data_IF_423389398061
#
_entry.id   IF_423389398061
#
_cell.length_a   1.000
_cell.length_b   1.000
_cell.length_c   1.000
_cell.angle_alpha   90.00
_cell.angle_beta   90.00
_cell.angle_gamma   90.00
#
_symmetry.space_group_name_H-M   'P 1'
#
loop_
_entity.id
_entity.type
_entity.pdbx_description
1 polymer ?
#
# COMPACT_ATOMS: atom_id res chain seq x y z
N UNK A 1 45.92 63.77 -37.24
CA UNK A 1 45.43 62.55 -37.19
C UNK A 1 45.48 62.28 -35.94
N UNK A 2 44.21 62.14 -35.46
CA UNK A 2 43.96 61.38 -34.29
C UNK A 2 44.07 61.79 -32.95
N UNK A 3 43.61 62.24 -31.61
CA UNK A 3 42.68 61.75 -30.92
C UNK A 3 42.72 60.66 -30.27
N UNK A 4 42.83 60.43 -29.12
CA UNK A 4 41.66 61.20 -27.63
C UNK A 4 42.43 59.97 -26.35
N UNK A 5 42.42 61.08 -24.83
CA UNK A 5 42.30 60.63 -24.05
C UNK A 5 42.04 58.84 -23.02
N UNK A 6 42.92 58.93 -22.15
CA UNK A 6 42.78 58.09 -20.97
C UNK A 6 43.17 58.40 -19.59
N UNK A 7 42.36 58.80 -18.43
CA UNK A 7 42.29 58.11 -17.30
C UNK A 7 41.72 58.52 -16.11
N UNK A 8 40.36 58.62 -15.65
CA UNK A 8 39.76 58.52 -14.64
C UNK A 8 39.52 57.39 -13.62
N UNK A 9 39.97 57.33 -12.42
CA UNK A 9 39.39 56.59 -11.26
C UNK A 9 37.59 56.50 -10.87
N UNK A 10 37.36 54.77 -10.56
CA UNK A 10 36.23 54.72 -10.19
C UNK A 10 35.96 53.31 -9.49
N UNK A 11 35.31 53.96 -8.34
CA UNK A 11 34.91 52.59 -7.07
C UNK A 11 34.57 51.14 -7.69
N UNK A 12 35.02 50.23 -7.02
CA UNK A 12 34.60 49.04 -6.74
C UNK A 12 33.43 48.85 -5.65
N UNK A 13 32.02 48.66 -5.80
CA UNK A 13 30.93 48.20 -4.75
C UNK A 13 30.29 47.38 -5.27
N UNK A 14 30.24 45.50 -4.66
CA UNK A 14 29.30 44.90 -5.33
C UNK A 14 28.12 44.66 -5.43
N UNK A 15 27.28 44.05 -6.93
CA UNK A 15 26.35 43.57 -7.27
C UNK A 15 26.59 42.59 -7.54
N UNK A 16 26.76 41.08 -7.24
CA UNK A 16 26.50 39.87 -7.71
C UNK A 16 24.80 39.62 -7.97
N UNK A 17 24.27 40.18 -8.40
CA UNK A 17 22.60 39.92 -9.19
C UNK A 17 22.92 38.91 -10.07
N UNK A 18 22.92 37.92 -9.25
CA UNK A 18 22.78 36.46 -10.39
C UNK A 18 21.04 36.27 -10.38
N UNK A 19 20.30 36.93 -11.52
CA UNK A 19 19.77 36.71 -11.95
C UNK A 19 19.88 35.31 -12.88
N UNK A 20 19.64 33.71 -11.94
CA UNK A 20 19.32 32.62 -13.19
C UNK A 20 17.89 32.87 -13.67
N UNK A 21 17.63 33.45 -15.05
CA UNK A 21 16.75 33.65 -15.86
C UNK A 21 15.66 32.56 -15.85
N UNK A 22 14.84 32.81 -15.09
CA UNK A 22 12.88 32.22 -15.26
C UNK A 22 12.90 31.91 -13.55
N UNK A 23 13.84 31.49 -12.31
CA UNK A 23 13.23 31.38 -10.93
C UNK A 23 12.61 32.34 -10.64
N UNK A 24 11.24 31.87 -9.57
CA UNK A 24 10.83 32.93 -8.79
C UNK A 24 11.28 32.76 -7.51
N UNK A 25 12.12 33.54 -6.74
CA UNK A 25 12.24 33.97 -5.47
C UNK A 25 11.30 34.25 -4.23
N UNK A 26 10.55 33.33 -3.84
CA UNK A 26 9.79 34.18 -2.41
C UNK A 26 11.00 33.67 -0.78
N UNK A 27 11.37 34.91 -0.30
CA UNK A 27 12.27 34.77 0.15
C UNK A 27 13.44 33.75 0.17
N UNK A 28 12.93 32.75 0.74
CA UNK A 28 13.83 31.25 1.11
C UNK A 28 13.33 30.40 0.29
N UNK A 29 12.75 30.29 -0.40
CA UNK A 29 12.28 29.56 -1.25
C UNK A 29 12.33 29.87 -2.55
N UNK A 30 12.96 29.14 -4.09
CA UNK A 30 13.21 29.62 -4.90
C UNK A 30 12.29 28.48 -5.96
N UNK A 31 11.84 28.52 -6.81
CA UNK A 31 10.94 27.57 -8.12
C UNK A 31 10.64 28.14 -9.26
N UNK A 32 11.07 27.08 -10.43
CA UNK A 32 10.74 27.68 -11.64
C UNK A 32 9.18 27.29 -12.25
N UNK A 33 8.12 28.19 -12.32
CA UNK A 33 7.40 28.30 -12.89
C UNK A 33 7.27 27.35 -14.16
N UNK A 34 7.72 27.23 -15.06
CA UNK A 34 8.00 26.27 -15.84
C UNK A 34 7.93 24.66 -15.88
N UNK A 35 8.64 24.26 -14.58
CA UNK A 35 9.03 23.02 -14.08
C UNK A 35 7.60 22.63 -13.62
N UNK A 36 6.67 22.37 -13.69
CA UNK A 36 5.04 21.89 -13.44
C UNK A 36 5.36 20.15 -13.30
N UNK A 37 5.45 20.20 -11.89
CA UNK A 37 5.06 18.29 -11.33
C UNK A 37 3.84 18.27 -11.24
N UNK A 38 3.09 19.19 -11.38
CA UNK A 38 1.67 18.20 -10.99
C UNK A 38 0.74 19.77 -10.74
N UNK A 39 -0.66 19.24 -11.09
CA UNK A 39 -1.71 20.52 -10.85
C UNK A 39 -2.84 19.66 -9.84
N UNK A 40 -3.08 20.89 -9.23
CA UNK A 40 -4.16 19.77 -7.70
C UNK A 40 -5.42 20.68 -8.26
N UNK A 41 -6.36 20.87 -7.25
CA UNK A 41 -7.44 21.53 -7.13
C UNK A 41 -7.62 22.45 -6.68
N UNK A 42 -8.58 23.49 -6.77
CA UNK A 42 -8.23 24.87 -6.42
C UNK A 42 -6.90 25.50 -7.06
N UNK A 43 -6.79 25.62 -8.01
CA UNK A 43 -5.18 26.22 -8.93
C UNK A 43 -4.20 25.89 -8.29
N UNK A 44 -4.30 25.08 -7.33
CA UNK A 44 -3.02 24.47 -6.82
C UNK A 44 -2.19 23.71 -7.86
N UNK A 45 -1.12 24.56 -7.90
CA UNK A 45 0.41 24.08 -8.84
C UNK A 45 1.21 23.61 -7.87
N UNK A 46 2.29 22.66 -8.27
CA UNK A 46 3.42 21.50 -7.84
C UNK A 46 4.45 22.35 -8.68
N UNK A 47 5.73 22.25 -8.46
CA UNK A 47 6.83 22.81 -9.26
C UNK A 47 7.48 22.72 -8.69
N UNK A 48 8.87 22.31 -9.58
CA UNK A 48 10.43 21.83 -9.13
C UNK A 48 10.51 23.31 -8.60
N UNK A 49 11.83 23.06 -7.37
CA UNK A 49 12.15 24.12 -6.79
C UNK A 49 13.99 23.93 -5.82
N UNK A 50 13.34 25.12 -5.24
CA UNK A 50 14.73 24.93 -3.95
C UNK A 50 14.74 25.36 -2.58
N UNK A 51 14.83 24.73 -1.76
CA UNK A 51 15.08 25.70 -0.21
C UNK A 51 16.44 24.94 0.53
N UNK A 52 16.91 26.38 1.17
CA UNK A 52 18.27 25.97 2.02
C UNK A 52 18.75 24.69 1.11
N UNK A 53 19.56 24.94 -0.27
CA UNK A 53 20.61 24.27 -1.04
C UNK A 53 20.02 22.97 -1.26
N UNK A 54 18.65 22.60 -1.34
CA UNK A 54 18.02 21.25 -1.03
C UNK A 54 17.18 21.40 -2.05
N UNK A 55 16.97 20.60 -3.25
CA UNK A 55 16.26 20.11 -4.33
C UNK A 55 14.98 20.00 -3.78
N UNK A 56 13.88 20.54 -4.11
CA UNK A 56 12.14 20.50 -3.47
C UNK A 56 10.96 20.40 -4.17
N UNK A 57 10.05 20.18 -3.84
CA UNK A 57 8.93 20.00 -4.29
C UNK A 57 8.04 21.34 -3.64
N UNK A 58 7.60 22.27 -4.67
CA UNK A 58 6.96 23.61 -4.19
C UNK A 58 5.47 23.44 -4.06
N UNK A 59 4.37 23.39 -3.44
CA UNK A 59 3.05 23.27 -3.90
C UNK A 59 2.71 24.89 -3.51
N UNK A 60 2.35 25.80 -4.32
CA UNK A 60 1.79 26.58 -4.55
C UNK A 60 0.15 26.82 -4.48
N UNK A 61 -0.40 27.53 -3.36
CA UNK A 61 -1.71 27.63 -3.04
C UNK A 61 -2.70 28.90 -3.13
N UNK A 62 -3.17 29.06 -3.78
CA UNK A 62 -3.77 30.43 -4.07
C UNK A 62 -3.84 31.25 -2.33
N UNK A 63 -3.92 31.84 -2.06
CA UNK A 63 -4.35 32.70 -0.83
C UNK A 63 -5.51 32.69 0.00
N UNK A 64 -6.70 32.17 -0.99
CA UNK A 64 -8.01 32.31 -0.43
C UNK A 64 -8.05 30.94 -0.05
N UNK A 65 -7.27 29.68 -0.28
CA UNK A 65 -7.08 28.38 0.28
C UNK A 65 -6.46 28.49 1.66
N UNK A 66 -6.26 29.75 2.35
CA UNK A 66 -5.02 29.86 3.32
C UNK A 66 -5.28 29.02 4.61
N UNK A 67 -7.08 29.14 4.72
CA UNK A 67 -7.23 27.82 5.76
C UNK A 67 -7.38 26.89 5.68
N UNK A 68 -7.33 26.27 4.43
CA UNK A 68 -6.50 24.97 4.49
C UNK A 68 -5.19 24.57 4.25
N UNK A 69 -4.28 25.34 3.29
CA UNK A 69 -2.91 25.43 3.72
C UNK A 69 -2.22 25.50 4.92
N UNK A 70 -3.16 26.04 5.90
CA UNK A 70 -2.92 26.27 7.40
C UNK A 70 -3.14 25.05 8.04
N UNK A 71 -3.82 24.51 7.75
CA UNK A 71 -4.25 23.06 8.23
C UNK A 71 -2.96 21.64 7.82
N UNK A 72 -3.05 21.40 6.85
CA UNK A 72 -2.29 21.21 5.86
C UNK A 72 -0.99 21.04 6.01
N UNK A 73 -0.55 22.36 6.66
CA UNK A 73 0.82 22.73 6.84
C UNK A 73 1.29 22.52 8.36
N UNK A 74 0.06 22.15 9.48
CA UNK A 74 0.19 21.95 10.89
C UNK A 74 0.32 20.56 11.10
N UNK A 75 -0.82 19.81 10.17
CA UNK A 75 -0.46 18.70 10.05
C UNK A 75 0.90 17.78 10.09
N UNK A 76 1.17 18.54 8.12
CA UNK A 76 2.99 18.01 7.98
C UNK A 76 3.76 17.96 9.09
N UNK A 77 3.88 19.42 9.58
CA UNK A 77 4.76 19.23 10.70
C UNK A 77 4.79 18.71 11.66
N UNK A 78 3.63 17.50 12.16
CA UNK A 78 4.14 16.86 13.43
C UNK A 78 4.15 15.27 12.92
N UNK A 79 4.28 14.98 11.26
CA UNK A 79 4.41 13.53 11.13
C UNK A 79 5.38 13.84 10.02
N UNK A 80 6.11 14.74 9.50
CA UNK A 80 7.13 14.12 8.82
C UNK A 80 8.06 12.99 9.12
N UNK A 81 8.17 12.76 10.15
CA UNK A 81 9.04 11.68 10.79
C UNK A 81 9.42 10.07 10.08
N UNK A 82 8.08 10.35 9.69
CA UNK A 82 7.81 9.07 9.12
C UNK A 82 8.49 8.31 8.14
N UNK A 83 8.92 7.37 7.51
CA UNK A 83 9.96 6.84 6.34
C UNK A 83 8.40 6.96 4.78
N UNK A 84 7.59 6.90 5.24
CA UNK A 84 6.38 6.41 4.45
C UNK A 84 5.51 7.59 4.57
N UNK A 85 5.64 8.90 5.10
CA UNK A 85 5.01 10.43 4.92
C UNK A 85 5.72 11.06 3.87
N UNK A 86 5.19 11.90 3.36
CA UNK A 86 6.08 13.22 2.45
C UNK A 86 6.48 13.45 3.75
N UNK A 87 8.15 13.81 3.59
CA UNK A 87 8.67 15.41 4.55
C UNK A 87 8.31 16.92 3.92
N UNK A 88 8.23 17.63 5.33
CA UNK A 88 8.22 18.97 4.90
C UNK A 88 8.90 19.22 5.60
N UNK A 89 9.44 20.66 4.64
CA UNK A 89 10.89 21.14 4.84
C UNK A 89 10.62 22.88 5.56
N UNK A 90 9.33 22.83 4.62
CA UNK A 90 9.28 24.55 4.75
C UNK A 90 7.77 25.45 4.52
N UNK A 91 7.81 26.69 4.70
CA UNK A 91 6.40 27.46 3.88
C UNK A 91 6.71 28.49 4.08
N UNK A 92 6.24 29.39 2.64
CA UNK A 92 6.16 31.10 2.80
C UNK A 92 4.64 31.44 2.42
N UNK A 93 4.41 33.00 2.00
CA UNK A 93 3.25 33.51 1.89
C UNK A 93 3.44 34.97 1.34
N UNK A 94 3.25 35.22 0.61
CA UNK A 94 2.62 36.55 0.08
C UNK A 94 1.44 36.73 -0.20
N UNK A 95 1.26 37.98 -0.77
CA UNK A 95 -0.34 38.68 -1.24
C UNK A 95 -1.20 37.61 -1.42
N UNK A 96 -0.77 36.93 -2.79
CA UNK A 96 -1.72 36.41 -3.22
C UNK A 96 -1.42 34.22 -3.41
N UNK A 97 -0.67 34.20 -2.58
CA UNK A 97 0.12 32.53 -2.64
C UNK A 97 0.28 32.04 -1.39
N UNK A 98 0.19 30.77 -0.82
CA UNK A 98 1.06 30.02 -0.12
C UNK A 98 2.07 28.93 -0.62
N UNK A 99 2.94 29.15 -0.15
CA UNK A 99 4.27 28.21 -1.04
C UNK A 99 4.47 27.26 0.21
N UNK A 100 4.38 25.87 -0.05
CA UNK A 100 4.95 24.78 0.91
C UNK A 100 6.01 23.58 -0.22
N UNK A 101 7.27 24.40 1.02
CA UNK A 101 8.49 22.97 0.06
C UNK A 101 8.00 21.54 1.04
N UNK A 102 8.35 20.69 -0.14
CA UNK A 102 7.80 19.45 0.80
C UNK A 102 9.03 18.64 -0.11
N UNK A 103 9.56 17.31 -0.29
CA UNK A 103 10.24 16.05 -0.25
C UNK A 103 9.88 16.31 -2.06
N UNK A 104 10.89 16.46 -2.65
CA UNK A 104 11.09 16.05 -4.21
C UNK A 104 10.64 14.73 -4.34
N UNK A 105 9.93 13.75 -4.94
CA UNK A 105 9.84 12.69 -5.62
C UNK A 105 9.95 12.64 -7.22
N UNK A 106 10.71 10.80 -7.80
CA UNK A 106 10.62 11.22 -8.95
C UNK A 106 9.66 11.00 -9.82
N UNK A 107 8.61 10.57 -9.20
CA UNK A 107 6.71 10.80 -9.57
C UNK A 107 5.75 9.78 -8.83
N UNK A 108 4.69 9.82 -9.10
CA UNK A 108 3.41 9.30 -8.45
C UNK A 108 3.72 7.53 -8.48
N UNK A 109 2.29 6.95 -8.22
CA UNK A 109 1.99 5.37 -8.28
C UNK A 109 1.47 5.49 -9.55
N UNK A 110 0.95 5.94 -9.89
CA UNK A 110 0.24 6.30 -11.45
C UNK A 110 1.16 6.05 -12.54
N UNK A 111 2.96 6.96 -12.14
CA UNK A 111 3.74 7.25 -13.20
C UNK A 111 4.25 5.55 -13.23
N UNK A 112 4.57 5.37 -12.02
CA UNK A 112 4.50 3.54 -11.81
C UNK A 112 4.12 2.56 -12.62
N UNK A 113 2.62 2.71 -12.33
CA UNK A 113 2.25 1.73 -12.81
C UNK A 113 1.78 1.87 -14.59
N UNK A 114 1.96 3.32 -14.83
CA UNK A 114 2.09 3.37 -16.76
C UNK A 114 3.81 3.17 -16.92
N UNK A 115 4.49 2.83 -16.10
CA UNK A 115 6.02 2.53 -16.94
C UNK A 115 6.43 4.33 -16.93
N UNK A 116 6.42 4.73 -16.46
CA UNK A 116 6.94 6.68 -17.01
C UNK A 116 8.12 6.28 -16.01
N UNK A 117 8.66 5.75 -14.86
CA UNK A 117 9.71 5.73 -14.05
C UNK A 117 10.68 5.04 -14.35
N UNK A 118 11.04 4.39 -15.57
CA UNK A 118 11.75 3.25 -15.59
C UNK A 118 13.69 3.37 -15.85
N UNK A 119 14.08 4.61 -15.09
CA UNK A 119 15.10 5.38 -14.68
C UNK A 119 15.85 4.65 -13.15
N UNK A 120 14.47 3.96 -12.45
CA UNK A 120 14.53 4.21 -11.08
C UNK A 120 14.40 2.44 -11.26
N UNK A 121 15.36 1.65 -10.03
CA UNK A 121 15.00 0.35 -9.49
C UNK A 121 13.04 0.27 -9.28
N UNK A 122 12.59 -0.44 -10.19
CA UNK A 122 11.36 -0.97 -9.56
C UNK A 122 10.92 -1.34 -8.22
N UNK A 123 10.28 -0.80 -7.29
CA UNK A 123 10.00 -1.81 -5.98
C UNK A 123 9.15 -2.77 -6.40
N UNK A 124 8.85 -4.02 -6.32
CA UNK A 124 8.32 -4.83 -6.34
C UNK A 124 6.44 -4.62 -5.56
N UNK A 125 5.53 -4.70 -6.07
CA UNK A 125 4.42 -4.21 -6.24
C UNK A 125 3.77 -4.76 -5.02
N UNK A 126 4.26 -5.97 -3.86
CA UNK A 126 3.63 -6.09 -2.11
C UNK A 126 4.30 -5.49 -1.70
N UNK A 127 5.69 -5.02 -1.88
CA UNK A 127 6.55 -4.02 -0.79
C UNK A 127 6.03 -2.72 -0.85
N UNK A 128 5.71 -1.97 -2.44
CA UNK A 128 5.25 -1.00 -2.62
C UNK A 128 3.68 -0.65 -1.80
N UNK A 129 3.00 -1.46 -1.61
CA UNK A 129 1.73 -1.75 -0.83
C UNK A 129 1.82 -1.43 0.55
N UNK A 130 3.10 -2.89 0.92
CA UNK A 130 3.49 -2.65 2.28
C UNK A 130 4.30 -1.08 3.25
N UNK A 131 4.90 -0.40 1.95
CA UNK A 131 5.63 0.57 2.79
C UNK A 131 4.39 1.64 2.40
N UNK A 132 3.32 1.73 1.47
CA UNK A 132 1.55 2.29 1.94
C UNK A 132 0.70 2.14 2.86
N UNK A 133 0.97 0.92 3.12
CA UNK A 133 -0.18 0.71 4.32
C UNK A 133 0.90 1.01 5.28
N UNK A 134 1.97 0.98 5.89
CA UNK A 134 3.01 1.44 6.98
C UNK A 134 3.07 2.85 7.05
N UNK A 135 2.89 3.69 6.02
CA UNK A 135 2.81 5.20 6.26
C UNK A 135 0.46 5.38 7.04
N UNK A 136 0.49 4.59 6.43
CA UNK A 136 -1.20 4.79 6.57
C UNK A 136 -1.54 4.33 7.96
N UNK A 137 -1.02 3.43 8.58
CA UNK A 137 -1.04 3.00 10.42
C UNK A 137 -0.09 3.66 10.91
N UNK A 138 0.62 4.38 10.28
CA UNK A 138 1.59 5.86 10.93
C UNK A 138 0.65 6.67 11.36
N UNK A 139 -0.11 7.25 10.50
CA UNK A 139 -1.46 8.51 10.21
C UNK A 139 -2.68 8.27 11.19
N UNK A 140 -2.80 6.70 11.11
CA UNK A 140 -3.93 6.30 11.74
C UNK A 140 -3.92 6.86 12.96
N UNK A 141 -2.58 6.23 13.70
CA UNK A 141 -2.21 5.59 15.31
C UNK A 141 -1.83 7.63 15.66
N UNK A 142 -1.98 8.63 15.19
CA UNK A 142 -2.06 10.19 15.27
C UNK A 142 -3.64 10.53 15.40
N UNK A 143 -4.65 9.46 15.19
CA UNK A 143 -6.23 9.89 14.62
C UNK A 143 -5.72 10.60 13.39
N UNK A 144 -5.37 10.56 12.62
CA UNK A 144 -5.25 11.38 11.04
C UNK A 144 -5.85 10.64 9.91
N UNK A 145 -7.58 10.79 9.45
CA UNK A 145 -7.92 10.67 8.46
C UNK A 145 -7.02 11.26 7.08
N UNK A 146 -7.01 10.46 5.96
CA UNK A 146 -6.39 11.09 4.81
C UNK A 146 -7.77 11.77 3.92
N UNK A 147 -8.29 10.77 3.28
CA UNK A 147 -9.56 11.13 3.22
C UNK A 147 -9.61 11.51 1.72
N UNK A 148 -8.46 11.57 0.79
CA UNK A 148 -7.89 11.44 -0.96
C UNK A 148 -6.47 10.72 -1.24
N UNK A 149 -6.67 9.28 -0.37
CA UNK A 149 -6.31 8.54 -1.06
C UNK A 149 -6.31 7.64 -2.87
N UNK A 150 -5.21 7.75 -3.16
CA UNK A 150 -5.47 7.63 -4.54
C UNK A 150 -3.80 7.05 -5.35
N UNK A 151 -3.87 6.66 -6.60
CA UNK A 151 -2.20 6.31 -7.10
C UNK A 151 -1.34 7.75 -7.30
N UNK A 152 -2.22 9.37 -7.66
CA UNK A 152 -1.33 10.30 -7.55
C UNK A 152 -1.07 10.64 -6.37
N UNK A 153 -1.79 10.60 -5.31
CA UNK A 153 -1.24 11.20 -3.85
C UNK A 153 0.13 9.93 -3.43
N UNK A 154 0.11 9.20 -3.65
CA UNK A 154 1.16 7.77 -3.05
C UNK A 154 2.36 8.36 -4.05
N UNK A 155 3.37 9.01 -3.79
CA UNK A 155 4.48 9.39 -4.23
C UNK A 155 5.74 7.92 -4.02
N UNK A 156 6.95 7.89 -5.12
CA UNK A 156 7.83 7.53 -5.19
C UNK A 156 8.94 7.86 -5.04
N UNK A 157 9.91 8.20 -4.47
CA UNK A 157 11.02 9.10 -3.77
C UNK A 157 12.54 8.61 -4.73
N UNK A 158 12.94 9.51 -5.11
CA UNK A 158 14.02 9.27 -5.89
C UNK A 158 15.28 8.41 -5.06
N UNK A 159 16.01 7.72 -6.02
CA UNK A 159 16.96 6.96 -4.99
C UNK A 159 17.55 7.42 -4.09
N UNK A 160 17.91 6.80 -2.79
CA UNK A 160 18.44 7.36 -1.66
C UNK A 160 20.19 6.64 -2.39
N UNK A 161 20.89 7.07 -1.22
CA UNK A 161 22.62 6.53 -1.41
C UNK A 161 22.89 5.19 -2.17
N UNK A 162 22.14 4.13 -1.71
CA UNK A 162 21.89 3.21 -1.73
C UNK A 162 21.71 2.19 -2.79
N UNK A 163 20.70 3.04 -3.48
CA UNK A 163 19.54 3.32 -4.65
C UNK A 163 18.40 2.92 -4.14
N UNK A 164 18.28 3.23 -2.73
CA UNK A 164 16.65 2.53 -2.51
C UNK A 164 15.79 3.29 -2.30
N UNK A 165 14.26 3.04 -2.77
CA UNK A 165 13.09 3.87 -2.99
C UNK A 165 12.15 3.63 -2.02
N UNK A 166 11.36 5.07 -1.61
CA UNK A 166 10.59 4.73 -0.55
C UNK A 166 9.15 4.91 -1.59
N UNK A 167 7.92 4.89 -0.47
CA UNK A 167 6.69 5.19 -0.94
C UNK A 167 6.59 6.21 -0.06
N UNK A 168 5.82 7.18 -0.20
CA UNK A 168 5.75 8.66 0.65
C UNK A 168 4.16 8.57 0.46
N UNK A 169 2.86 9.19 1.15
CA UNK A 169 1.90 9.34 1.42
C UNK A 169 1.77 10.54 1.45
N UNK A 170 1.08 11.52 1.03
CA UNK A 170 1.37 13.07 0.32
C UNK A 170 -0.08 13.54 0.04
N UNK A 171 -0.08 14.95 -0.08
CA UNK A 171 -1.33 16.02 -0.13
C UNK A 171 -2.37 15.72 1.29
N UNK A 172 -1.93 16.56 2.02
CA UNK A 172 -3.01 16.68 3.14
C UNK A 172 -3.95 17.98 3.24
N UNK A 173 -4.15 17.83 2.21
CA UNK A 173 -5.22 19.27 1.83
C UNK A 173 -6.15 19.01 2.52
N UNK A 174 -6.50 17.71 1.87
CA UNK A 174 -7.81 17.25 2.89
C UNK A 174 -7.67 16.16 3.87
N UNK A 175 -6.72 16.24 4.42
CA UNK A 175 -6.67 15.64 6.05
C UNK A 175 -7.56 15.80 7.16
N UNK A 176 -8.04 15.21 8.33
CA UNK A 176 -8.48 15.78 9.00
C UNK A 176 -8.19 15.12 10.18
N UNK A 177 -7.37 15.63 11.48
CA UNK A 177 -7.32 14.91 12.70
C UNK A 177 -8.30 14.90 13.43
N UNK A 178 -8.56 13.51 14.06
CA UNK A 178 -10.19 13.66 14.96
C UNK A 178 -9.20 13.83 16.39
N UNK A 179 -10.41 14.61 17.07
CA UNK A 179 -9.97 14.62 18.93
C UNK A 179 -9.68 13.67 19.30
N UNK A 180 -9.35 13.97 20.42
CA UNK A 180 -8.61 12.07 21.44
C UNK A 180 -10.15 11.55 21.41
N UNK A 181 -10.04 10.57 21.57
CA UNK A 181 -11.20 9.34 21.84
C UNK A 181 -12.16 9.50 21.49
N UNK A 182 -12.37 10.32 19.92
CA UNK A 182 -13.49 10.34 19.09
C UNK A 182 -12.78 9.73 17.92
N UNK A 183 -13.70 8.34 17.49
CA UNK A 183 -13.51 7.85 16.67
C UNK A 183 -14.40 7.80 14.89
N UNK A 184 -14.74 9.15 14.76
CA UNK A 184 -15.51 9.84 14.28
C UNK A 184 -15.33 11.41 13.45
N UNK A 185 -15.81 11.56 12.51
CA UNK A 185 -16.16 13.06 12.08
C UNK A 185 -17.51 13.44 11.75
N UNK A 186 -18.11 14.25 11.56
CA UNK A 186 -19.18 14.95 11.07
C UNK A 186 -18.97 15.21 9.76
N UNK A 187 -20.21 14.85 9.03
CA UNK A 187 -20.38 15.51 7.54
C UNK A 187 -20.87 16.53 7.27
N UNK A 188 -20.26 17.96 8.08
CA UNK A 188 -20.45 19.31 7.97
C UNK A 188 -19.93 19.65 6.48
N UNK A 189 -18.84 19.13 6.04
CA UNK A 189 -18.63 19.58 4.43
C UNK A 189 -19.33 18.34 3.39
N UNK A 190 -19.99 18.97 2.73
CA UNK A 190 -20.11 18.20 1.15
C UNK A 190 -19.10 17.27 0.97
N UNK A 191 -19.55 16.01 -0.38
CA UNK A 191 -18.32 15.66 -0.90
C UNK A 191 -17.22 16.33 -0.65
N UNK A 192 -16.32 15.37 -0.05
CA UNK A 192 -14.45 16.15 0.19
C UNK A 192 -13.73 14.28 -0.90
N UNK A 193 -13.00 14.73 -1.53
CA UNK A 193 -11.72 13.45 -2.09
C UNK A 193 -12.39 13.25 -3.87
N UNK A 194 -11.62 12.45 -4.17
CA UNK A 194 -11.66 12.03 -5.24
C UNK A 194 -12.79 11.28 -6.02
N UNK A 195 -13.87 11.50 -6.75
CA UNK A 195 -14.64 10.77 -7.36
C UNK A 195 -13.47 9.04 -8.11
N UNK A 196 -14.58 7.80 -7.69
CA UNK A 196 -13.59 6.55 -8.56
C UNK A 196 -12.82 5.98 -7.01
N UNK A 197 -12.62 6.76 -6.34
CA UNK A 197 -11.21 6.23 -4.71
C UNK A 197 -12.07 6.36 -3.90
N UNK A 198 -13.24 7.55 -3.28
CA UNK A 198 -14.01 7.80 -2.19
C UNK A 198 -14.59 6.48 -1.58
N UNK A 199 -14.63 6.27 -0.44
CA UNK A 199 -15.72 5.09 -0.22
C UNK A 199 -17.18 5.70 -0.12
N UNK A 200 -18.06 5.08 -0.06
CA UNK A 200 -19.74 5.14 -0.64
C UNK A 200 -20.31 5.66 0.69
N UNK A 201 -19.89 5.55 1.78
CA UNK A 201 -20.30 6.59 2.86
C UNK A 201 -20.17 8.13 2.69
N UNK A 202 -18.86 8.62 1.99
CA UNK A 202 -18.45 9.99 2.23
C UNK A 202 -19.35 10.55 0.76
N UNK A 203 -20.18 10.25 0.24
CA UNK A 203 -21.57 10.43 -0.41
C UNK A 203 -22.71 10.81 0.27
N UNK A 204 -22.74 9.92 1.62
CA UNK A 204 -23.84 10.45 2.14
C UNK A 204 -23.66 11.30 3.45
N UNK A 205 -24.73 11.90 4.16
CA UNK A 205 -24.94 13.15 4.85
C UNK A 205 -24.41 12.04 6.55
N UNK A 206 -25.73 11.35 6.24
CA UNK A 206 -26.21 10.91 7.59
C UNK A 206 -25.03 9.01 8.14
N UNK A 207 -24.03 9.34 7.75
CA UNK A 207 -23.03 7.89 7.95
C UNK A 207 -21.96 8.98 8.51
N UNK A 208 -21.63 8.27 9.75
CA UNK A 208 -20.12 9.09 11.13
C UNK A 208 -19.13 8.22 9.73
N UNK A 209 -18.58 9.29 9.31
CA UNK A 209 -17.09 8.70 8.36
C UNK A 209 -15.71 8.73 9.24
N UNK A 210 -15.08 7.69 9.10
CA UNK A 210 -13.99 7.11 10.51
C UNK A 210 -13.03 6.73 9.82
N UNK A 211 -11.74 6.28 9.72
CA UNK A 211 -10.46 5.74 9.44
C UNK A 211 -10.94 4.62 8.06
N UNK A 212 -12.01 4.20 8.24
CA UNK A 212 -12.46 3.06 7.40
C UNK A 212 -12.89 3.50 5.98
N UNK A 213 -13.05 5.02 5.84
CA UNK A 213 -12.81 5.76 4.22
C UNK A 213 -11.58 5.41 3.53
N UNK A 214 -10.07 5.09 3.97
CA UNK A 214 -8.66 5.53 4.01
C UNK A 214 -8.57 3.74 3.85
N UNK A 215 -9.48 2.85 4.32
CA UNK A 215 -9.11 1.26 3.85
C UNK A 215 -9.59 1.23 2.49
N UNK A 216 -10.59 1.61 2.44
CA UNK A 216 -11.57 1.33 0.85
C UNK A 216 -10.93 2.06 0.15
N UNK A 217 -10.12 3.48 0.71
CA UNK A 217 -9.56 3.74 -1.01
C UNK A 217 -7.91 3.04 -1.20
N UNK A 218 -6.96 2.89 0.02
CA UNK A 218 -6.14 1.61 -0.11
C UNK A 218 -6.41 0.15 -0.73
N UNK A 219 -7.60 0.21 -0.95
CA UNK A 219 -8.34 -1.22 -1.20
C UNK A 219 -7.85 -1.08 -2.79
N UNK A 220 -8.72 -0.20 -3.20
CA UNK A 220 -8.84 0.12 -4.63
C UNK A 220 -6.81 0.18 -5.02
N UNK A 221 -6.84 0.95 -4.55
CA UNK A 221 -5.08 1.40 -5.02
C UNK A 221 -4.15 -0.24 -4.68
N UNK A 222 -4.46 -0.94 -3.88
CA UNK A 222 -3.75 -2.22 -3.93
C UNK A 222 -4.10 -2.98 -4.99
N UNK A 223 -5.08 -3.15 -5.52
CA UNK A 223 -6.10 -3.85 -6.95
C UNK A 223 -5.49 -3.13 -7.82
N UNK A 224 -5.40 -1.84 -7.93
CA UNK A 224 -4.66 -1.00 -8.77
C UNK A 224 -3.55 -0.95 -9.55
N UNK A 225 -2.27 -1.65 -8.30
CA UNK A 225 -0.89 -1.87 -8.03
C UNK A 225 -0.98 -3.22 -8.81
N UNK A 226 -1.86 -3.97 -8.08
CA UNK A 226 -1.64 -5.38 -8.09
C UNK A 226 -1.80 -6.41 -10.03
N UNK A 227 -2.64 -5.79 -10.54
CA UNK A 227 -3.08 -5.61 -11.59
C UNK A 227 -2.83 -4.60 -13.08
N UNK A 228 -1.40 -3.61 -12.35
CA UNK A 228 -0.72 -2.89 -13.27
C UNK A 228 -1.82 -1.70 -14.04
N UNK A 229 -2.90 -1.44 -13.15
CA UNK A 229 -3.56 -0.50 -13.94
C UNK A 229 -5.37 -0.38 -14.10
N UNK A 230 -5.78 -1.71 -13.29
CA UNK A 230 -7.42 -1.98 -13.13
C UNK A 230 -8.24 -1.63 -12.34
N UNK A 231 -8.93 -1.25 -12.16
CA UNK A 231 -9.98 -0.48 -10.92
C UNK A 231 -11.22 -1.50 -10.57
N UNK A 232 -11.32 -2.14 -8.97
CA UNK A 232 -11.83 -2.94 -8.64
C UNK A 232 -13.70 -2.90 -9.31
N UNK A 233 -14.17 -1.17 -9.36
CA UNK A 233 -15.34 -0.99 -9.66
C UNK A 233 -15.45 -0.88 -11.66
N UNK A 234 -14.60 -1.24 -11.96
CA UNK A 234 -15.06 -1.00 -13.57
C UNK A 234 -13.76 -0.30 -14.35
N UNK A 235 -13.68 0.31 -15.45
CA UNK A 235 -13.19 1.25 -16.41
C UNK A 235 -13.30 2.36 -16.45
N UNK A 236 -14.41 3.05 -16.78
CA UNK A 236 -14.97 4.03 -16.76
C UNK A 236 -15.29 5.01 -15.28
N UNK A 237 -15.00 5.95 -15.23
CA UNK A 237 -15.25 6.67 -14.35
C UNK A 237 -16.83 7.08 -13.73
N UNK A 238 -17.81 6.83 -14.83
CA UNK A 238 -19.45 6.64 -14.37
C UNK A 238 -19.40 5.36 -14.30
N UNK A 239 -19.03 3.85 -14.59
CA UNK A 239 -19.24 2.85 -14.07
C UNK A 239 -19.05 2.59 -12.99
N UNK A 240 -17.30 3.06 -12.21
CA UNK A 240 -17.01 3.08 -11.18
C UNK A 240 -17.76 3.63 -10.27
N UNK A 241 -18.40 4.99 -10.08
CA UNK A 241 -19.14 5.65 -9.28
C UNK A 241 -20.39 5.30 -9.14
N UNK A 242 -20.77 4.54 -10.16
CA UNK A 242 -22.32 3.84 -9.92
C UNK A 242 -21.72 2.16 -9.10
N UNK A 243 -20.97 1.36 -9.59
CA UNK A 243 -20.62 0.36 -8.93
C UNK A 243 -20.17 0.28 -7.35
N UNK A 244 -19.17 1.65 -7.25
CA UNK A 244 -19.10 1.76 -5.92
C UNK A 244 -20.46 2.08 -4.95
N UNK A 245 -21.76 2.77 -5.51
CA UNK A 245 -22.83 3.19 -5.06
C UNK A 245 -23.37 1.85 -4.57
N UNK A 246 -23.29 1.12 -5.72
CA UNK A 246 -24.36 -0.40 -5.56
C UNK A 246 -23.54 -1.53 -4.58
N UNK A 247 -22.04 -1.05 -4.75
CA UNK A 247 -21.72 -2.01 -3.67
C UNK A 247 -20.83 -3.31 -4.43
N UNK A 248 -20.76 -3.00 -5.68
CA UNK A 248 -20.22 -4.37 -6.94
C UNK A 248 -19.25 -4.47 -7.51
N UNK A 249 -18.00 -5.30 -7.00
CA UNK A 249 -17.03 -4.69 -7.83
C UNK A 249 -16.40 -6.55 -8.20
N UNK A 250 -15.52 -6.34 -8.87
CA UNK A 250 -14.88 -7.61 -9.52
C UNK A 250 -13.11 -7.51 -9.12
N UNK A 251 -12.97 -8.61 -8.57
CA UNK A 251 -11.41 -9.22 -8.33
C UNK A 251 -10.56 -9.98 -9.39
N UNK A 252 -11.42 -10.15 -10.44
CA UNK A 252 -10.91 -11.04 -11.60
C UNK A 252 -9.50 -10.70 -11.82
N UNK A 253 -9.05 -9.58 -12.08
CA UNK A 253 -7.88 -9.89 -13.27
C UNK A 253 -6.84 -9.57 -11.93
N UNK A 254 -6.54 -10.42 -10.63
CA UNK A 254 -6.02 -10.69 -9.85
C UNK A 254 -5.36 -12.41 -10.15
N UNK A 255 -4.25 -13.06 -10.66
CA UNK A 255 -3.90 -14.08 -10.94
C UNK A 255 -4.42 -14.85 -10.20
N UNK A 256 -4.69 -16.28 -10.66
CA UNK A 256 -6.02 -17.49 -10.14
C UNK A 256 -3.77 -18.34 -9.35
N UNK A 257 -3.36 -17.41 -8.70
CA UNK A 257 -2.09 -18.22 -8.22
C UNK A 257 -2.63 -17.87 -6.21
N UNK A 258 -1.72 -18.66 -5.39
CA UNK A 258 -1.61 -18.50 -4.44
C UNK A 258 -1.59 -17.13 -3.85
N UNK A 259 -0.62 -16.19 -4.28
CA UNK A 259 -0.16 -14.77 -3.48
C UNK A 259 -1.53 -14.48 -4.37
N UNK A 260 -2.28 -14.60 -5.71
CA UNK A 260 -3.11 -13.45 -5.92
C UNK A 260 -4.48 -13.94 -5.55
N UNK A 261 -5.12 -15.32 -4.92
CA UNK A 261 -6.22 -15.66 -3.87
C UNK A 261 -5.74 -14.60 -2.59
N UNK A 262 -4.63 -14.89 -2.02
CA UNK A 262 -4.24 -14.12 -0.75
C UNK A 262 -4.95 -12.56 -1.11
N UNK A 263 -4.21 -12.07 -2.02
CA UNK A 263 -4.68 -10.59 -2.19
C UNK A 263 -6.10 -10.74 -2.28
N UNK A 264 -6.40 -10.88 -3.63
CA UNK A 264 -8.15 -10.98 -3.48
C UNK A 264 -8.93 -11.51 -1.87
N UNK A 265 -8.73 -11.86 -0.86
CA UNK A 265 -9.30 -11.94 0.45
C UNK A 265 -9.03 -10.80 1.29
N UNK A 266 -8.20 -10.03 0.67
CA UNK A 266 -7.64 -9.08 2.00
C UNK A 266 -8.51 -7.78 1.52
N UNK A 267 -8.41 -7.54 -0.16
CA UNK A 267 -9.08 -6.81 -0.76
C UNK A 267 -10.39 -6.84 -0.90
N UNK A 268 -11.15 -8.08 -0.89
CA UNK A 268 -12.55 -7.82 -0.33
C UNK A 268 -12.92 -7.46 0.70
N UNK A 269 -12.25 -7.69 1.83
CA UNK A 269 -12.84 -7.23 3.22
C UNK A 269 -12.45 -5.78 3.25
N UNK A 270 -11.64 -5.08 2.80
CA UNK A 270 -11.19 -3.18 2.47
C UNK A 270 -12.11 -2.71 2.08
N UNK A 271 -12.95 -3.70 0.81
CA UNK A 271 -13.50 -2.81 -0.07
C UNK A 271 -15.15 -3.29 0.40
N UNK A 272 -15.36 -3.68 1.31
CA UNK A 272 -17.16 -3.96 1.92
C UNK A 272 -17.62 -2.35 1.87
N UNK A 273 -18.93 -2.56 1.99
CA UNK A 273 -20.12 -2.20 1.77
C UNK A 273 -20.37 -1.02 2.84
N UNK A 274 -19.85 -2.13 4.24
CA UNK A 274 -19.70 -1.62 5.15
C UNK A 274 -18.64 -1.40 5.96
N UNK A 275 -18.73 0.00 6.18
CA UNK A 275 -17.32 0.60 6.49
C UNK A 275 -16.78 0.07 8.32
N UNK A 276 -17.49 -1.07 9.25
CA UNK A 276 -17.39 -1.22 10.22
C UNK A 276 -16.56 -2.98 9.90
N UNK A 277 -17.30 -3.71 8.81
CA UNK A 277 -16.66 -4.61 8.44
C UNK A 277 -15.18 -4.81 7.77
N UNK A 278 -14.66 -3.66 7.40
CA UNK A 278 -13.39 -3.27 6.78
C UNK A 278 -12.60 -3.06 7.95
N UNK A 279 -10.96 -3.96 7.51
CA UNK A 279 -10.11 -4.56 8.90
C UNK A 279 -9.60 -3.06 8.92
N UNK A 280 -9.28 -2.59 10.21
CA UNK A 280 -7.96 -1.78 10.67
C UNK A 280 -6.51 -1.55 9.68
N UNK A 281 -6.11 -0.31 9.81
CA UNK A 281 -4.73 -0.45 8.95
C UNK A 281 -3.86 -1.21 9.54
N UNK A 282 -3.76 -1.66 10.66
CA UNK A 282 -2.68 -2.49 11.53
C UNK A 282 -3.30 -3.75 10.84
N UNK A 283 -4.28 -4.90 10.81
CA UNK A 283 -4.82 -6.08 10.85
C UNK A 283 -4.71 -5.98 9.16
N UNK A 284 -4.83 -5.33 8.12
CA UNK A 284 -4.29 -5.07 6.92
C UNK A 284 -2.67 -5.13 6.63
N UNK A 285 -1.78 -5.02 7.81
CA UNK A 285 -0.69 -4.77 7.95
C UNK A 285 0.10 -6.38 7.96
N UNK A 286 -0.88 -6.90 9.20
CA UNK A 286 -0.42 -8.23 9.79
C UNK A 286 -0.59 -9.14 8.90
N UNK A 287 -1.75 -8.80 7.24
CA UNK A 287 -1.99 -9.96 6.72
C UNK A 287 -1.23 -10.88 6.39
N UNK A 288 -1.93 -12.31 6.07
CA UNK A 288 -0.95 -13.27 5.14
C UNK A 288 -0.04 -12.70 3.69
N UNK A 289 -0.81 -11.54 2.91
CA UNK A 289 0.05 -10.81 2.13
C UNK A 289 0.86 -10.67 2.40
N UNK A 290 1.51 -10.03 3.20
CA UNK A 290 2.86 -9.65 4.12
C UNK A 290 3.69 -10.80 4.66
N UNK A 291 3.03 -12.04 4.52
CA UNK A 291 3.98 -12.72 5.45
C UNK A 291 5.37 -13.38 4.04
N UNK A 292 6.79 -13.42 4.63
CA UNK A 292 7.41 -14.07 3.61
C UNK A 292 7.21 -16.28 4.06
N UNK A 293 7.86 -16.74 2.80
CA UNK A 293 7.62 -17.82 2.75
C UNK A 293 7.48 -18.74 4.02
N UNK A 294 8.52 -18.29 4.44
CA UNK A 294 8.82 -18.93 6.09
C UNK A 294 8.09 -19.09 7.12
N UNK A 295 7.05 -17.55 7.33
CA UNK A 295 6.08 -17.11 8.30
C UNK A 295 4.99 -18.36 7.66
N UNK A 296 4.37 -18.20 6.14
CA UNK A 296 3.32 -19.15 5.85
C UNK A 296 3.61 -20.55 6.09
N UNK A 297 5.19 -21.09 6.13
CA UNK A 297 5.02 -22.44 5.93
C UNK A 297 4.80 -22.66 7.94
N UNK A 298 5.69 -21.84 8.25
CA UNK A 298 5.42 -22.21 9.82
C UNK A 298 3.65 -21.84 10.54
N UNK A 299 3.01 -21.61 9.76
CA UNK A 299 1.68 -21.31 9.80
C UNK A 299 0.85 -22.73 9.31
N UNK A 300 1.26 -23.31 8.57
CA UNK A 300 0.73 -24.47 8.02
C UNK A 300 1.29 -25.52 8.94
N UNK A 301 2.45 -25.90 9.39
CA UNK A 301 2.93 -26.24 10.70
C UNK A 301 2.45 -26.45 11.72
N UNK A 302 2.33 -25.11 12.56
CA UNK A 302 1.22 -24.74 13.79
C UNK A 302 -0.16 -25.41 13.70
N UNK A 303 -0.70 -25.15 11.88
CA UNK A 303 -2.51 -25.43 12.11
C UNK A 303 -2.05 -26.61 12.06
N UNK A 304 -1.21 -27.75 11.40
CA UNK A 304 -0.73 -29.16 11.26
C UNK A 304 -1.17 -29.40 13.19
N UNK A 305 -0.42 -28.56 13.61
CA UNK A 305 -0.20 -29.38 15.05
C UNK A 305 -1.39 -29.06 16.13
N UNK A 306 -2.24 -28.15 15.65
CA UNK A 306 -3.61 -27.94 16.77
C UNK A 306 -4.32 -28.03 16.31
N UNK A 307 -4.77 -28.56 14.89
CA UNK A 307 -6.46 -28.84 14.46
C UNK A 307 -6.95 -29.72 15.41
N UNK A 308 -8.03 -29.54 16.05
CA UNK A 308 -8.87 -30.24 17.18
C UNK A 308 -10.41 -30.47 16.16
N UNK A 309 -10.31 -31.75 16.55
CA UNK A 309 -11.93 -32.46 16.26
C UNK A 309 -13.06 -31.15 15.62
N UNK A 310 -13.26 -30.74 16.71
CA UNK A 310 -14.35 -29.38 16.59
C UNK A 310 -14.19 -28.40 15.32
N UNK A 311 -13.10 -28.62 14.55
CA UNK A 311 -12.93 -27.68 13.06
C UNK A 311 -12.92 -27.93 12.02
N UNK A 312 -12.57 -29.93 12.50
CA UNK A 312 -12.74 -30.64 11.09
C UNK A 312 -14.00 -30.16 10.03
N UNK A 313 -15.53 -29.96 10.53
CA UNK A 313 -15.97 -29.13 9.20
C UNK A 313 -15.87 -28.13 8.58
N UNK A 314 -15.20 -27.41 9.33
CA UNK A 314 -14.82 -25.63 8.96
C UNK A 314 -13.58 -26.18 8.37
N UNK A 315 -12.81 -27.09 8.38
CA UNK A 315 -11.49 -27.07 7.68
C UNK A 315 -11.80 -27.88 6.14
N UNK A 316 -12.58 -28.89 6.36
CA UNK A 316 -13.23 -29.68 5.41
C UNK A 316 -14.44 -29.02 4.61
N UNK A 317 -14.93 -27.99 4.28
CA UNK A 317 -16.03 -27.21 3.74
C UNK A 317 -15.59 -27.46 1.91
N UNK A 318 -16.56 -27.93 1.64
CA UNK A 318 -16.53 -28.50 0.31
C UNK A 318 -16.86 -27.10 -0.50
N UNK A 319 -16.79 -26.03 0.03
CA UNK A 319 -17.69 -24.39 -0.71
C UNK A 319 -16.02 -24.13 -1.06
N UNK A 320 -14.81 -24.14 -0.54
CA UNK A 320 -13.61 -23.38 -0.77
C UNK A 320 -12.73 -24.17 -1.98
N UNK A 321 -13.28 -25.40 -2.51
CA UNK A 321 -12.67 -26.64 -3.59
C UNK A 321 -11.29 -26.01 -3.33
N UNK A 322 -10.64 -26.61 -2.69
CA UNK A 322 -9.07 -27.09 -2.48
C UNK A 322 -8.42 -27.91 -3.50
N UNK A 323 -9.19 -28.67 -3.70
CA UNK A 323 -8.78 -29.59 -4.61
C UNK A 323 -10.14 -31.04 -5.26
N UNK A 324 -9.92 -31.37 -6.09
CA UNK A 324 -11.46 -32.09 -6.35
C UNK A 324 -11.59 -33.04 -5.18
N UNK A 325 -11.28 -34.36 -5.60
CA UNK A 325 -11.62 -35.74 -4.55
C UNK A 325 -10.25 -36.23 -3.62
N UNK A 326 -9.38 -35.63 -4.58
CA UNK A 326 -7.97 -36.41 -4.02
C UNK A 326 -6.58 -35.78 -4.47
N UNK A 327 -6.18 -35.20 -3.15
CA UNK A 327 -5.06 -34.20 -3.38
C UNK A 327 -4.11 -34.95 -3.17
N UNK A 328 -3.76 -36.03 -3.84
CA UNK A 328 -2.29 -36.56 -3.96
C UNK A 328 -2.43 -36.29 -5.62
N UNK A 329 -3.30 -36.73 -6.49
CA UNK A 329 -3.51 -36.14 -7.51
C UNK A 329 -2.41 -35.34 -8.40
N UNK A 330 -2.06 -33.89 -7.99
CA UNK A 330 -0.98 -33.00 -8.48
C UNK A 330 0.03 -33.11 -8.04
N UNK A 331 0.50 -34.17 -6.83
CA UNK A 331 1.94 -34.44 -6.56
C UNK A 331 2.39 -34.91 -7.67
N UNK A 332 4.35 -34.53 -7.74
CA UNK A 332 4.58 -35.67 -8.10
C UNK A 332 4.91 -36.84 -7.40
N UNK A 333 5.57 -37.82 -8.77
CA UNK A 333 6.11 -39.18 -8.60
C UNK A 333 6.33 -39.71 -7.02
N UNK A 334 7.86 -39.20 -7.19
CA UNK A 334 8.57 -39.36 -6.19
C UNK A 334 7.42 -39.09 -4.87
N UNK A 335 7.02 -38.21 -4.28
CA UNK A 335 6.42 -37.39 -3.23
C UNK A 335 5.14 -38.43 -3.05
N UNK A 336 4.72 -39.05 -3.88
CA UNK A 336 3.20 -40.12 -4.60
C UNK A 336 3.80 -41.60 -3.96
N UNK A 337 5.28 -41.97 -4.55
CA UNK A 337 5.32 -43.19 -3.82
C UNK A 337 5.70 -43.47 -2.57
N UNK A 338 6.53 -42.15 -2.28
CA UNK A 338 6.96 -42.25 -0.69
C UNK A 338 6.25 -42.18 0.37
N UNK A 339 4.21 -41.55 0.02
CA UNK A 339 3.16 -41.64 0.70
C UNK A 339 2.43 -42.84 0.47
N UNK A 340 3.14 -43.33 -0.45
CA UNK A 340 2.07 -44.48 -0.81
C UNK A 340 1.91 -46.00 0.10
N UNK A 341 0.60 -46.33 0.38
CA UNK A 341 0.61 -47.28 1.80
C UNK A 341 0.52 -46.32 3.23
N UNK A 342 0.68 -45.44 3.59
CA UNK A 342 0.94 -44.62 4.49
C UNK A 342 -0.89 -43.91 5.19
N UNK A 343 -1.12 -45.09 5.92
CA UNK A 343 -2.84 -44.94 6.47
C UNK A 343 -3.02 -43.94 7.15
N UNK A 344 -1.69 -43.28 7.45
CA UNK A 344 -2.02 -41.71 8.26
C UNK A 344 -2.45 -40.18 7.56
N UNK A 345 -2.92 -40.67 6.29
CA UNK A 345 -3.12 -39.30 5.36
C UNK A 345 -4.37 -39.82 4.37
N UNK A 346 -5.54 -39.29 5.22
CA UNK A 346 -7.00 -38.76 3.91
C UNK A 346 -6.45 -38.18 2.93
N UNK A 347 -6.28 -38.83 1.80
CA UNK A 347 -5.84 -38.44 0.39
C UNK A 347 -7.88 -37.21 -0.10
N UNK A 348 -8.66 -37.42 0.70
CA UNK A 348 -10.05 -36.68 -0.01
C UNK A 348 -9.98 -35.67 1.15
N UNK A 349 -9.27 -35.42 2.40
CA UNK A 349 -9.50 -34.18 3.59
C UNK A 349 -8.39 -33.73 3.88
N UNK A 350 -8.41 -32.25 3.71
CA UNK A 350 -7.86 -30.89 3.82
C UNK A 350 -6.79 -31.07 4.98
N UNK A 351 -7.27 -31.71 6.21
CA UNK A 351 -6.45 -32.49 7.36
C UNK A 351 -5.64 -33.59 6.48
N UNK A 352 -5.61 -34.05 5.54
CA UNK A 352 -4.58 -35.02 5.54
C UNK A 352 -3.59 -34.42 4.64
N UNK A 353 -3.76 -33.41 3.61
CA UNK A 353 -2.93 -32.48 2.44
C UNK A 353 -2.16 -31.47 3.95
N UNK A 354 -2.76 -30.70 4.80
CA UNK A 354 -2.10 -30.16 5.78
C UNK A 354 -1.54 -31.49 6.81
N UNK A 355 -1.81 -32.40 6.90
CA UNK A 355 -0.86 -33.14 7.72
C UNK A 355 0.28 -33.84 7.27
N UNK A 356 0.61 -34.16 6.14
CA UNK A 356 1.58 -34.22 4.56
C UNK A 356 2.48 -33.30 4.72
N UNK A 357 2.19 -31.87 4.28
CA UNK A 357 2.90 -30.82 4.37
C UNK A 357 3.54 -30.40 5.85
N UNK A 358 2.84 -30.80 7.04
CA UNK A 358 4.17 -30.89 8.17
C UNK A 358 4.82 -31.53 8.42
N UNK A 359 4.56 -33.05 8.30
CA UNK A 359 5.40 -34.31 8.63
C UNK A 359 6.25 -34.15 7.62
N UNK A 360 6.35 -33.60 6.20
CA UNK A 360 7.19 -33.37 5.14
C UNK A 360 8.63 -32.33 5.41
N UNK A 361 7.79 -31.10 6.19
CA UNK A 361 8.42 -30.30 6.63
C UNK A 361 9.56 -30.67 7.58
N UNK A 362 8.84 -31.10 9.14
CA UNK A 362 9.82 -31.48 9.67
C UNK A 362 10.66 -32.27 9.94
N UNK A 363 10.40 -33.75 8.97
CA UNK A 363 11.37 -34.71 8.96
C UNK A 363 11.91 -34.38 7.36
N UNK A 364 12.49 -33.11 6.68
CA UNK A 364 13.02 -33.07 5.51
C UNK A 364 13.94 -33.62 5.38
N UNK A 365 15.02 -33.31 5.94
CA UNK A 365 16.47 -33.84 6.03
C UNK A 365 16.25 -35.35 5.91
N UNK A 366 15.26 -36.25 6.81
CA UNK A 366 15.50 -37.49 6.89
C UNK A 366 14.93 -38.43 5.52
N UNK A 367 14.55 -37.59 4.87
CA UNK A 367 13.68 -38.02 3.23
C UNK A 367 15.00 -38.22 2.28
N UNK A 368 14.76 -39.33 1.27
CA UNK A 368 15.88 -39.41 0.22
C UNK A 368 15.42 -38.33 -0.40
N UNK A 369 16.99 -38.48 -1.29
CA UNK A 369 17.23 -37.36 -2.06
C UNK A 369 16.35 -37.21 -3.27
N UNK A 370 15.16 -37.74 -3.60
CA UNK A 370 14.84 -37.80 -5.20
C UNK A 370 13.76 -37.08 -3.94
N UNK A 371 12.90 -37.48 -2.55
CA UNK A 371 11.91 -36.30 -2.60
C UNK A 371 12.49 -35.11 -2.48
N UNK A 372 13.57 -34.99 -1.92
CA UNK A 372 14.00 -33.57 -1.38
C UNK A 372 14.32 -32.89 -2.63
N UNK A 373 14.38 -33.34 -3.52
CA UNK A 373 14.46 -32.77 -5.18
C UNK A 373 13.53 -32.50 -5.47
N UNK A 374 12.41 -33.19 -5.56
CA UNK A 374 11.46 -32.87 -5.97
C UNK A 374 10.62 -31.39 -5.27
N UNK A 375 10.36 -31.88 -3.75
CA UNK A 375 10.20 -30.93 -2.77
C UNK A 375 10.31 -29.61 -3.23
N UNK A 376 12.13 -29.47 -3.41
CA UNK A 376 13.01 -28.16 -3.16
C UNK A 376 13.42 -27.69 -1.77
N UNK A 377 14.22 -27.16 -1.58
CA UNK A 377 14.89 -26.13 -0.76
C UNK A 377 13.68 -25.50 0.52
N UNK A 378 14.03 -25.87 1.75
CA UNK A 378 13.35 -25.20 2.71
C UNK A 378 13.54 -24.35 2.89
N UNK A 379 12.78 -23.07 3.07
CA UNK A 379 11.39 -23.14 2.96
C UNK A 379 10.71 -22.25 2.07
N UNK A 380 11.51 -22.14 0.75
CA UNK A 380 10.93 -21.31 -0.09
C UNK A 380 10.12 -21.90 -1.49
N UNK A 381 10.63 -23.19 -1.65
CA UNK A 381 10.41 -24.11 -3.15
C UNK A 381 9.97 -25.36 -2.68
N UNK A 382 9.94 -25.54 -0.88
CA UNK A 382 8.87 -26.25 -0.73
C UNK A 382 7.43 -25.70 -0.46
N UNK A 383 7.32 -24.83 -0.18
CA UNK A 383 6.12 -24.13 0.12
C UNK A 383 5.57 -23.88 -1.21
N UNK A 384 6.16 -23.41 -2.78
CA UNK A 384 5.67 -23.06 -3.94
C UNK A 384 5.49 -23.98 -4.35
N UNK A 385 6.55 -26.06 -4.15
CA UNK A 385 5.58 -27.12 -4.80
C UNK A 385 4.18 -27.02 -4.24
N UNK A 386 3.81 -26.81 -2.47
CA UNK A 386 2.29 -27.07 -2.44
C UNK A 386 1.66 -26.10 -2.56
N UNK A 387 1.63 -24.44 -2.34
CA UNK A 387 1.03 -23.42 -3.28
C UNK A 387 0.27 -23.24 -4.72
N UNK A 388 1.69 -23.69 -5.25
CA UNK A 388 1.48 -24.32 -6.98
C UNK A 388 0.42 -25.02 -7.28
N UNK A 389 0.43 -26.27 -6.61
CA UNK A 389 -1.05 -27.11 -6.33
C UNK A 389 -1.98 -26.83 -6.38
N UNK A 390 -2.12 -25.85 -5.04
CA UNK A 390 -3.03 -25.89 -4.42
C UNK A 390 -3.18 -24.48 -3.58
N UNK A 391 -3.74 -23.37 -4.45
CA UNK A 391 -3.29 -22.09 -4.34
C UNK A 391 -4.43 -21.22 -3.34
N UNK A 392 -5.60 -22.32 -2.84
CA UNK A 392 -6.70 -21.69 -2.08
C UNK A 392 -6.25 -22.19 -0.59
N UNK A 393 -5.01 -23.23 -0.54
CA UNK A 393 -4.93 -23.74 0.57
C UNK A 393 -4.88 -22.96 2.00
N UNK A 394 -3.36 -21.36 1.30
CA UNK A 394 -3.12 -21.09 2.82
C UNK A 394 -4.51 -19.81 3.29
N UNK A 395 -4.90 -19.52 2.63
CA UNK A 395 -6.33 -18.56 2.31
C UNK A 395 -7.63 -19.06 3.17
N UNK A 396 -7.48 -20.55 2.58
CA UNK A 396 -8.89 -20.74 3.07
C UNK A 396 -8.17 -21.16 4.58
N UNK A 397 -6.92 -22.17 4.87
CA UNK A 397 -6.42 -22.33 6.37
C UNK A 397 -6.56 -21.01 7.00
N UNK A 398 -5.93 -19.80 6.61
CA UNK A 398 -5.96 -18.64 7.56
C UNK A 398 -7.64 -17.99 7.99
N UNK A 399 -8.63 -18.18 7.25
CA UNK A 399 -9.72 -18.07 7.24
C UNK A 399 -10.81 -18.88 8.72
N UNK A 400 -10.22 -19.95 8.38
CA UNK A 400 -10.65 -21.48 9.21
C UNK A 400 -10.08 -21.19 10.69
N UNK A 401 -8.44 -20.75 10.41
CA UNK A 401 -7.87 -20.61 11.72
C UNK A 401 -7.95 -19.60 12.69
N UNK A 402 -8.84 -18.16 12.07
CA UNK A 402 -8.83 -17.21 12.70
C UNK A 402 -9.62 -16.96 13.91
N UNK A 403 -10.67 -18.35 14.45
CA UNK A 403 -11.00 -18.46 15.59
C UNK A 403 -10.23 -19.00 16.52
N UNK A 404 -8.96 -19.29 16.22
CA UNK A 404 -8.04 -19.72 17.11
C UNK A 404 -6.72 -18.55 17.49
N UNK A 405 -7.41 -17.73 16.84
CA UNK A 405 -6.49 -16.08 17.31
C UNK A 405 -5.53 -15.86 18.17
N UNK A 406 -6.46 -15.87 19.14
CA UNK A 406 -6.13 -15.89 20.94
C UNK A 406 -5.52 -16.89 21.85
N UNK A 407 -4.82 -18.60 20.88
CA UNK A 407 -4.37 -19.13 21.75
C UNK A 407 -2.83 -19.08 21.09
N UNK A 408 -1.81 -19.79 22.21
CA UNK A 408 -0.69 -19.04 21.99
C UNK A 408 0.17 -19.32 21.15
N UNK A 409 -0.55 -20.40 20.23
CA UNK A 409 0.23 -21.13 18.64
C UNK A 409 -0.17 -20.00 17.71
N UNK A 410 -1.01 -19.41 17.85
CA UNK A 410 -1.54 -17.98 16.15
C UNK A 410 -1.43 -16.95 17.01
N UNK A 411 -1.21 -16.50 18.39
CA UNK A 411 -1.02 -15.01 18.55
C UNK A 411 0.38 -14.31 17.33
N UNK A 412 1.36 -14.76 16.92
CA UNK A 412 2.27 -14.39 15.97
C UNK A 412 1.48 -14.59 14.78
N UNK A 413 0.27 -15.39 14.17
CA UNK A 413 -0.79 -14.85 12.70
C UNK A 413 -1.83 -13.60 12.64
N UNK A 414 -2.50 -13.74 14.35
CA UNK A 414 -3.72 -12.70 13.98
C UNK A 414 -3.49 -11.72 15.25
N UNK A 415 -3.36 -10.79 15.12
CA UNK A 415 -3.28 -9.14 16.20
C UNK A 415 -4.72 -9.07 16.31
N UNK A 416 -5.32 -9.11 17.35
CA UNK A 416 -6.95 -8.13 17.95
C UNK A 416 -6.53 -6.52 17.50
N UNK A 417 -7.44 -6.38 17.37
CA UNK A 417 -8.14 -4.75 17.05
C UNK A 417 -7.99 -3.77 18.31
#
# INVERSE_FOLDING_TARGET
MSSLEQSTSGEGQETSDSNVKGLIKIKNISYDPKSVLGLGCKGTKVCKGRFDERDVAVKILLRDAYKLAKREIELLRKQDQHSNVIRYYWNEKDTQFVYIALELCEGNLQDYVEDKLSKIQKLEPIELIHQMMKGLVYLHSFGIVHRDLKPHNILISRPGAQGEVRVLISDFGLSRQLPPGKDSFSATSGFLGTFGWAAPELFSKDQNRTFAVDIFSAGCVMYYVLTMGKHPFGDTLRDITIRIYTGTFSLDQLPPTSDGYIAKDIIRDMLSSDPNARPTANVVLEHLLFWNKNHKLRFLEATNNWIKTTMIHDIENPENKIFDSDWTKPLSQEVKDDIRNDTQYNTSAVQGLLRLIGNKSQHYYDQTADVQKSLGSIPDEYLDYFTSRFPLLLVHTYRVMKCCSKEDAFKAYYKHE
#
